data_IF_927562438292
#
_entry.id   IF_927562438292
#
_cell.length_a   1.000
_cell.length_b   1.000
_cell.length_c   1.000
_cell.angle_alpha   90.00
_cell.angle_beta   90.00
_cell.angle_gamma   90.00
#
_symmetry.space_group_name_H-M   'P 1'
#
loop_
_entity.id
_entity.type
_entity.pdbx_description
1 polymer ?
#
# COMPACT_ATOMS: atom_id res chain seq x y z
N UNK A 1 4.65 -8.30 13.48
CA UNK A 1 5.57 -8.54 11.80
C UNK A 1 7.22 -8.05 12.08
N UNK A 2 7.05 -7.31 12.15
CA UNK A 2 8.53 -6.20 12.70
C UNK A 2 9.62 -7.58 13.08
N UNK A 3 8.57 -7.79 15.30
CA UNK A 3 9.13 -8.48 16.09
C UNK A 3 9.73 -9.80 15.65
N UNK A 4 9.63 -10.01 14.02
CA UNK A 4 10.00 -11.49 13.76
C UNK A 4 11.05 -10.96 12.49
N UNK A 5 10.71 -10.26 11.70
CA UNK A 5 11.45 -10.20 10.50
C UNK A 5 12.78 -8.93 10.83
N UNK A 6 12.89 -8.52 11.69
CA UNK A 6 13.90 -7.42 12.49
C UNK A 6 14.77 -6.87 11.51
N UNK A 7 13.69 -5.81 10.34
CA UNK A 7 14.27 -5.09 9.04
C UNK A 7 14.90 -4.01 9.46
N UNK A 8 14.34 -3.36 10.94
CA UNK A 8 14.97 -2.29 11.08
C UNK A 8 13.94 -0.87 10.72
N UNK A 9 14.49 0.06 11.35
CA UNK A 9 13.28 1.19 10.98
C UNK A 9 13.43 1.56 9.56
N UNK A 10 14.11 1.42 9.08
CA UNK A 10 14.83 1.88 7.41
C UNK A 10 13.83 0.48 6.21
N UNK A 11 13.81 -0.60 7.05
CA UNK A 11 12.44 -2.02 6.48
C UNK A 11 11.91 -1.71 5.99
N UNK A 12 11.07 -2.53 5.16
CA UNK A 12 9.71 -2.30 4.41
C UNK A 12 8.50 -2.47 5.74
N UNK A 13 8.66 -3.44 6.93
CA UNK A 13 7.21 -3.12 7.86
C UNK A 13 7.41 -1.94 8.27
N UNK A 14 8.59 -1.41 8.98
CA UNK A 14 8.99 0.20 9.54
C UNK A 14 8.53 1.56 9.08
N UNK A 15 9.60 1.75 7.94
CA UNK A 15 9.88 2.64 7.13
C UNK A 15 8.89 3.11 5.87
N UNK A 16 7.95 1.90 5.39
CA UNK A 16 7.40 1.89 4.22
C UNK A 16 6.10 1.50 5.33
N UNK A 17 5.40 0.52 5.27
CA UNK A 17 4.31 -0.19 5.62
C UNK A 17 3.71 0.64 7.20
N UNK A 18 4.06 0.94 8.18
CA UNK A 18 4.01 1.54 9.70
C UNK A 18 3.72 3.15 9.30
N UNK A 19 4.36 3.50 8.53
CA UNK A 19 4.72 5.37 7.95
C UNK A 19 3.18 5.47 7.33
N UNK A 20 3.03 4.75 6.31
CA UNK A 20 1.40 4.46 5.48
C UNK A 20 0.32 4.14 5.90
N UNK A 21 0.46 3.31 6.96
CA UNK A 21 -0.97 2.88 7.85
C UNK A 21 -1.36 3.97 8.88
N UNK A 22 -0.10 4.79 9.43
CA UNK A 22 -0.48 6.17 9.98
C UNK A 22 -0.86 7.26 9.61
N UNK A 23 -0.65 7.62 7.93
CA UNK A 23 -0.92 8.76 7.36
C UNK A 23 -2.38 8.19 7.05
N UNK A 24 -2.34 6.84 6.35
CA UNK A 24 -4.02 6.75 6.11
C UNK A 24 -5.21 6.63 7.25
N UNK A 25 -4.63 6.33 8.33
CA UNK A 25 -5.10 6.62 9.68
C UNK A 25 -5.66 8.10 10.29
N UNK A 26 -4.43 8.99 10.00
CA UNK A 26 -4.73 10.20 9.85
C UNK A 26 -5.70 10.85 8.65
N UNK A 27 -5.65 10.44 7.71
CA UNK A 27 -6.30 11.24 6.65
C UNK A 27 -7.68 10.77 6.37
N UNK A 28 -7.93 9.47 7.22
CA UNK A 28 -8.90 8.50 6.90
C UNK A 28 -10.54 9.26 7.14
N UNK A 29 -10.83 10.14 7.97
CA UNK A 29 -12.02 11.04 7.63
C UNK A 29 -11.91 11.92 6.23
N UNK A 30 -10.93 12.23 6.34
CA UNK A 30 -10.86 12.97 4.41
C UNK A 30 -11.20 12.32 3.19
N UNK A 31 -11.62 10.85 3.17
CA UNK A 31 -12.22 9.79 2.26
C UNK A 31 -13.50 10.14 2.57
N UNK A 32 -14.20 10.56 1.47
CA UNK A 32 -15.87 9.98 1.21
C UNK A 32 -15.97 8.42 1.36
N UNK A 33 -17.13 7.74 1.39
CA UNK A 33 -17.84 6.94 1.79
C UNK A 33 -17.36 5.55 1.58
N UNK A 34 -16.99 5.83 -0.18
CA UNK A 34 -16.25 4.26 -1.18
C UNK A 34 -14.71 4.24 -0.54
N UNK A 35 -14.27 5.68 -0.42
CA UNK A 35 -12.77 5.61 0.01
C UNK A 35 -12.60 5.42 1.34
N UNK A 36 -13.35 5.16 1.78
CA UNK A 36 -13.22 5.13 3.41
C UNK A 36 -13.42 3.55 3.36
N UNK A 37 -14.12 2.57 2.55
CA UNK A 37 -14.08 1.20 2.52
C UNK A 37 -13.01 1.03 1.69
N UNK A 38 -12.54 1.46 0.33
CA UNK A 38 -11.32 1.56 -0.22
C UNK A 38 -10.08 0.86 0.93
N UNK A 39 -10.31 1.94 1.99
CA UNK A 39 -8.90 2.26 3.01
C UNK A 39 -9.04 0.82 4.21
N UNK A 40 -9.97 0.14 4.08
CA UNK A 40 -10.27 -0.18 4.92
C UNK A 40 -9.74 -1.91 4.16
N UNK A 41 -10.50 -2.31 2.92
CA UNK A 41 -10.44 -3.52 2.31
C UNK A 41 -9.43 -3.57 2.13
N UNK A 42 -8.32 -2.22 1.75
CA UNK A 42 -6.77 -2.20 1.15
C UNK A 42 -5.95 -2.88 2.41
N UNK A 43 -6.04 -2.20 3.48
CA UNK A 43 -5.39 -2.06 4.86
C UNK A 43 -5.66 -3.65 5.18
N UNK A 44 -6.51 -4.35 5.23
CA UNK A 44 -7.06 -5.57 5.68
C UNK A 44 -6.01 -6.29 4.39
N UNK A 45 -6.45 -6.49 3.40
CA UNK A 45 -5.59 -7.30 2.09
C UNK A 45 -4.05 -7.16 2.56
N UNK A 46 -3.79 -5.69 2.82
CA UNK A 46 -2.26 -5.73 2.77
C UNK A 46 -1.40 -6.34 3.66
N UNK A 47 -1.85 -6.08 5.16
CA UNK A 47 -1.59 -7.30 5.91
C UNK A 47 -1.24 -8.32 6.15
N UNK A 48 -2.81 -8.96 5.37
CA UNK A 48 -2.89 -10.26 5.53
C UNK A 48 -1.55 -10.39 4.65
N UNK A 49 -1.16 -10.41 3.67
CA UNK A 49 -0.11 -10.55 2.68
C UNK A 49 1.24 -10.79 3.37
N UNK A 50 1.17 -9.47 3.81
CA UNK A 50 2.28 -9.18 4.55
C UNK A 50 2.50 -10.34 5.40
N UNK A 51 1.86 -10.45 6.27
CA UNK A 51 2.08 -11.16 6.98
C UNK A 51 2.14 -12.70 6.78
N UNK A 52 1.34 -12.91 5.48
CA UNK A 52 2.27 -14.46 4.99
C UNK A 52 3.43 -14.67 4.50
N UNK A 53 4.22 -13.15 4.16
CA UNK A 53 5.33 -13.11 3.66
C UNK A 53 6.41 -13.11 4.24
N UNK A 54 6.25 -12.80 5.82
CA UNK A 54 7.17 -12.37 6.80
C UNK A 54 6.89 -13.88 7.30
N UNK A 55 5.93 -14.67 7.29
CA UNK A 55 6.02 -15.82 7.84
C UNK A 55 6.76 -16.69 6.91
N UNK A 56 7.09 -16.84 5.91
CA UNK A 56 7.65 -17.51 4.53
C UNK A 56 8.71 -17.24 4.49
N UNK A 57 9.21 -15.72 4.72
CA UNK A 57 10.83 -15.56 4.54
C UNK A 57 11.10 -14.53 5.38
N UNK A 58 12.40 -14.53 6.23
CA UNK A 58 12.75 -13.77 6.93
C UNK A 58 13.36 -12.66 6.64
N UNK A 59 14.13 -12.85 5.38
CA UNK A 59 14.83 -11.61 4.57
C UNK A 59 14.50 -10.47 4.36
N UNK A 60 14.93 -9.31 4.96
CA UNK A 60 14.26 -8.03 4.51
C UNK A 60 13.98 -7.53 2.95
N UNK A 61 15.29 -7.98 2.43
CA UNK A 61 15.31 -7.47 0.94
C UNK A 61 13.55 -8.21 0.05
N UNK A 62 13.89 -9.73 0.46
CA UNK A 62 12.39 -10.64 -0.13
C UNK A 62 11.10 -9.82 0.57
N UNK A 63 10.91 -9.91 1.52
CA UNK A 63 10.15 -9.10 2.41
C UNK A 63 9.97 -7.69 1.64
N UNK A 64 10.67 -6.66 1.12
CA UNK A 64 10.15 -5.56 0.51
C UNK A 64 9.77 -6.05 -0.89
N UNK A 65 10.48 -6.87 -1.36
CA UNK A 65 10.11 -6.76 -2.60
C UNK A 65 8.71 -7.55 -3.00
N UNK A 66 8.30 -8.54 -2.19
CA UNK A 66 7.02 -9.39 -2.14
C UNK A 66 6.18 -8.39 -1.52
N UNK A 67 6.07 -7.68 -0.72
CA UNK A 67 5.17 -7.05 0.20
C UNK A 67 4.82 -5.83 -0.78
N UNK A 68 5.63 -5.36 -1.64
CA UNK A 68 4.99 -4.21 -2.76
C UNK A 68 4.37 -4.67 -3.69
N UNK A 69 4.76 -5.78 -4.49
CA UNK A 69 3.85 -6.26 -4.94
C UNK A 69 2.97 -7.17 -5.10
N UNK A 70 2.34 -7.18 -3.71
CA UNK A 70 1.24 -6.98 -3.25
C UNK A 70 0.42 -6.22 -3.40
N UNK A 71 0.75 -5.13 -3.21
CA UNK A 71 0.09 -4.04 -3.73
C UNK A 71 -1.03 -3.42 -5.06
N UNK A 72 -0.98 -4.03 -5.64
CA UNK A 72 -1.77 -4.20 -7.12
C UNK A 72 -2.48 -4.55 -6.94
N UNK A 73 -2.11 -5.78 -6.39
CA UNK A 73 -3.38 -6.64 -6.10
C UNK A 73 -4.27 -6.28 -5.34
N UNK A 74 -3.84 -5.85 -3.91
CA UNK A 74 -4.92 -5.13 -3.03
C UNK A 74 -5.39 -3.87 -3.24
N UNK A 75 -4.70 -3.28 -4.03
CA UNK A 75 -5.45 -1.93 -4.23
C UNK A 75 -6.34 -2.10 -5.43
N UNK A 76 -6.38 -2.83 -6.59
CA UNK A 76 -7.52 -3.54 -8.05
C UNK A 76 -8.51 -4.24 -7.33
N UNK A 77 -7.98 -5.09 -6.39
CA UNK A 77 -9.49 -6.00 -5.78
C UNK A 77 -10.12 -5.15 -4.69
N UNK A 78 -10.07 -4.34 -4.33
CA UNK A 78 -10.51 -3.39 -2.99
C UNK A 78 -11.20 -2.20 -4.04
N UNK A 79 -11.19 -2.06 -5.26
CA UNK A 79 -12.07 -1.40 -6.26
C UNK A 79 -10.90 0.54 -6.36
N UNK A 80 -9.76 0.27 -6.15
CA UNK A 80 -9.38 1.97 -6.10
C UNK A 80 -9.75 2.50 -7.92
N UNK A 81 -9.91 2.04 -8.65
CA UNK A 81 -9.97 2.31 -10.12
C UNK A 81 -11.68 3.19 -10.20
N UNK A 82 -12.22 3.01 -8.92
CA UNK A 82 -13.78 3.45 -8.98
C UNK A 82 -13.60 4.46 -8.01
N UNK A 83 -12.82 4.76 -6.85
CA UNK A 83 -12.76 5.47 -5.88
C UNK A 83 -11.70 6.59 -6.29
N UNK A 84 -10.37 6.65 -6.75
CA UNK A 84 -9.44 7.18 -6.93
C UNK A 84 -10.23 8.71 -7.70
N UNK A 85 -11.23 9.16 -8.44
CA UNK A 85 -11.52 10.38 -9.15
C UNK A 85 -11.93 10.74 -8.00
N UNK A 86 -13.25 10.39 -7.06
CA UNK A 86 -13.57 11.17 -5.89
C UNK A 86 -12.71 11.43 -4.60
N UNK A 87 -11.70 10.98 -4.46
CA UNK A 87 -10.84 10.62 -3.64
C UNK A 87 -9.30 11.49 -3.68
N UNK A 88 -9.12 12.01 -4.81
CA UNK A 88 -7.90 12.44 -5.17
C UNK A 88 -6.87 13.30 -4.19
N UNK A 89 -8.09 14.09 -3.49
CA UNK A 89 -7.19 15.09 -2.63
C UNK A 89 -6.46 14.66 -1.21
N UNK A 90 -7.73 13.30 -0.71
CA UNK A 90 -6.92 12.59 0.37
C UNK A 90 -5.80 11.94 0.24
N UNK A 91 -6.06 11.18 -1.26
CA UNK A 91 -4.77 10.26 -1.43
C UNK A 91 -3.96 11.56 -1.36
N UNK A 92 -3.59 12.47 -2.59
CA UNK A 92 -2.56 13.13 -2.32
C UNK A 92 -1.78 13.71 -1.47
N UNK A 93 -3.17 14.35 -0.04
CA UNK A 93 -2.26 14.19 1.24
C UNK A 93 -1.61 13.37 2.33
N UNK A 94 -1.87 12.10 1.85
CA UNK A 94 -1.54 10.60 2.35
C UNK A 94 -0.29 10.29 1.74
N UNK A 95 -0.29 10.49 0.41
CA UNK A 95 1.03 9.60 -0.01
C UNK A 95 2.09 10.97 -0.20
N UNK A 96 3.35 10.39 -0.26
CA UNK A 96 4.37 11.12 -0.18
C UNK A 96 5.08 10.65 -1.87
N UNK A 97 4.57 11.84 -2.03
CA UNK A 97 5.39 11.82 -4.10
C UNK A 97 6.80 11.39 -4.44
N UNK A 98 7.91 11.47 -3.38
CA UNK A 98 8.88 11.43 -3.07
C UNK A 98 9.31 9.84 -3.48
N UNK A 99 8.14 8.63 -2.23
CA UNK A 99 8.29 7.35 -2.51
C UNK A 99 7.97 6.80 -3.67
N UNK A 100 6.98 7.49 -4.67
CA UNK A 100 6.72 7.29 -6.62
C UNK A 100 7.67 7.47 -6.92
N UNK A 101 8.57 8.08 -6.32
CA UNK A 101 9.83 8.23 -7.44
C UNK A 101 10.63 6.89 -7.44
N UNK A 102 10.98 5.57 -6.85
CA UNK A 102 11.20 4.71 -6.40
C UNK A 102 10.74 3.64 -7.69
N UNK A 103 12.05 2.71 -8.29
CA UNK A 103 11.74 1.92 -9.35
C UNK A 103 10.60 1.00 -8.94
N UNK A 104 9.98 0.23 -7.58
CA UNK A 104 9.38 0.03 -7.81
C UNK A 104 8.20 0.20 -7.52
N UNK A 105 7.81 1.80 -6.83
CA UNK A 105 6.63 2.15 -6.86
C UNK A 105 6.19 2.44 -7.51
N UNK A 106 6.69 3.11 -8.59
CA UNK A 106 6.45 3.79 -10.61
C UNK A 106 5.96 2.45 -11.12
N UNK A 107 6.74 1.55 -10.97
CA UNK A 107 5.97 -0.11 -11.86
C UNK A 107 4.94 -0.19 -11.11
N UNK A 108 4.20 0.03 -10.04
CA UNK A 108 2.95 -0.25 -9.27
C UNK A 108 2.38 0.40 -9.79
N UNK A 109 2.32 1.75 -9.92
CA UNK A 109 1.46 3.05 -10.11
C UNK A 109 0.77 2.79 -11.88
N UNK A 110 1.99 2.43 -12.61
CA UNK A 110 2.00 2.01 -14.29
C UNK A 110 0.91 0.80 -14.33
N UNK A 111 1.31 -0.26 -13.55
CA UNK A 111 0.59 -1.49 -13.47
C UNK A 111 -1.18 -1.34 -13.14
N UNK A 112 -1.27 -0.62 -11.91
CA UNK A 112 -2.68 -0.19 -11.27
C UNK A 112 -3.26 0.86 -12.68
N UNK A 113 -2.76 1.91 -12.68
CA UNK A 113 -3.08 2.41 -13.81
C UNK A 113 -3.36 1.74 -15.54
N UNK A 114 -2.70 0.81 -16.10
CA UNK A 114 -3.03 -0.29 -16.85
C UNK A 114 -4.39 -1.16 -16.66
N UNK A 115 -4.48 -1.28 -15.45
CA UNK A 115 -5.58 -2.19 -14.72
C UNK A 115 -6.76 -1.07 -14.59
N UNK A 116 -7.06 0.23 -14.34
CA UNK A 116 -7.96 0.80 -14.10
C UNK A 116 -8.33 1.25 -15.52
N UNK A 117 -7.49 1.80 -16.67
CA UNK A 117 -7.82 2.38 -18.13
C UNK A 117 -8.40 0.81 -19.00
N UNK A 118 -8.12 -0.45 -18.84
CA UNK A 118 -8.22 -1.38 -19.84
C UNK A 118 -9.06 -2.63 -19.06
N UNK A 119 -9.16 -2.31 -17.76
CA UNK A 119 -9.38 -3.74 -17.13
C UNK A 119 -11.04 -3.05 -15.91
#
# INVERSE_FOLDING_TARGET
MESRAKCGKNGYLMGYGAKYCNRFKSNYNNFNTAGKQWVKCTANCLKLRTRTIVNANRRCAAIKQKAFESHVGCYTSCGFCRIYRGNITPLYKTYDFKDFFSKTALAQVVSMARKCLFG
#
